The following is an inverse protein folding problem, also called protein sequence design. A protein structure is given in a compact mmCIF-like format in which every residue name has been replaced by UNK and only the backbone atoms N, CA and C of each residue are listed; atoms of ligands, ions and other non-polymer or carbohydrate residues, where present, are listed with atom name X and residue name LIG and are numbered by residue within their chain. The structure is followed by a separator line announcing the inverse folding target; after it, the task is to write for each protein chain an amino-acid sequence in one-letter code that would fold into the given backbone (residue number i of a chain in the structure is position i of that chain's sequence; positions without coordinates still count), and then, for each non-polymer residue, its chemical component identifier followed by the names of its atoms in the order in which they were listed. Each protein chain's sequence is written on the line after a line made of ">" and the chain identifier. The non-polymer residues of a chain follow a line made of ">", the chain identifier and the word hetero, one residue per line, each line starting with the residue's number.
data_IF_224792738786
#
_entry.id   IF_224792738786
#
_cell.length_a   1.000
_cell.length_b   1.000
_cell.length_c   1.000
_cell.angle_alpha   90.00
_cell.angle_beta   90.00
_cell.angle_gamma   90.00
#
_symmetry.space_group_name_H-M   'P 1'
#
loop_
_entity.id
_entity.type
_entity.pdbx_description
1 polymer ?
#
# COMPACT_ATOMS: atom_id res chain seq x y z
N UNK A 1 -15.76 -48.12 -13.15
CA UNK A 1 -15.70 -47.12 -13.80
C UNK A 1 -14.36 -47.42 -14.91
N UNK A 2 -14.00 -47.67 -15.89
CA UNK A 2 -13.30 -47.20 -16.96
C UNK A 2 -13.12 -45.56 -17.52
N UNK A 3 -12.30 -44.86 -17.05
CA UNK A 3 -11.77 -43.59 -17.80
C UNK A 3 -11.47 -43.71 -18.79
N UNK A 4 -12.42 -43.16 -20.04
CA UNK A 4 -11.79 -43.11 -21.44
C UNK A 4 -10.70 -42.25 -21.97
N UNK A 5 -9.63 -42.92 -22.32
CA UNK A 5 -8.60 -42.41 -22.45
C UNK A 5 -8.61 -41.01 -23.33
N UNK A 6 -9.95 -40.89 -24.09
CA UNK A 6 -10.04 -39.65 -24.65
C UNK A 6 -10.26 -38.51 -23.81
N UNK A 7 -11.58 -38.84 -22.33
CA UNK A 7 -11.89 -37.94 -21.38
C UNK A 7 -10.52 -37.85 -20.43
N UNK A 8 -9.74 -38.85 -19.99
CA UNK A 8 -8.09 -38.37 -19.73
C UNK A 8 -7.32 -37.16 -20.51
N UNK A 9 -7.55 -37.77 -21.19
CA UNK A 9 -6.38 -36.60 -22.63
C UNK A 9 -7.14 -35.12 -22.50
N UNK A 10 -8.07 -35.06 -22.69
CA UNK A 10 -8.90 -33.75 -23.09
C UNK A 10 -9.46 -33.20 -21.53
N UNK A 11 -9.20 -33.70 -20.35
CA UNK A 11 -8.97 -33.27 -19.03
C UNK A 11 -7.39 -32.83 -19.01
N UNK A 12 -6.54 -33.68 -19.44
CA UNK A 12 -5.55 -33.32 -19.11
C UNK A 12 -5.25 -32.05 -19.78
N UNK A 13 -5.01 -31.60 -21.07
CA UNK A 13 -4.99 -30.98 -21.84
C UNK A 13 -5.37 -29.29 -21.58
N UNK A 14 -6.69 -29.37 -21.04
CA UNK A 14 -7.27 -28.43 -20.15
C UNK A 14 -6.95 -27.98 -19.07
N UNK A 15 -6.51 -28.80 -18.05
CA UNK A 15 -5.30 -28.60 -17.03
C UNK A 15 -4.02 -27.72 -17.33
N UNK A 16 -3.21 -28.27 -18.51
CA UNK A 16 -1.96 -28.07 -19.23
C UNK A 16 -2.15 -26.32 -19.46
N UNK A 17 -3.24 -25.97 -20.28
CA UNK A 17 -3.75 -24.87 -20.54
C UNK A 17 -3.93 -23.64 -19.79
N UNK A 18 -5.01 -24.28 -18.71
CA UNK A 18 -5.24 -23.30 -17.53
C UNK A 18 -3.87 -23.13 -16.55
N UNK A 19 -2.84 -24.25 -16.67
CA UNK A 19 -1.46 -23.60 -15.75
C UNK A 19 -0.73 -22.84 -16.51
N UNK A 20 -0.60 -22.92 -17.76
CA UNK A 20 -0.15 -21.97 -18.90
C UNK A 20 0.01 -20.80 -18.60
N UNK A 21 -1.77 -20.25 -18.35
CA UNK A 21 -2.67 -19.43 -18.24
C UNK A 21 -2.05 -18.48 -16.71
N UNK A 22 -1.62 -19.44 -15.88
CA UNK A 22 -1.83 -19.03 -14.43
C UNK A 22 -0.12 -18.76 -14.51
N UNK A 23 0.73 -19.36 -15.12
CA UNK A 23 2.48 -18.52 -15.49
C UNK A 23 2.50 -17.56 -15.98
N UNK A 24 1.33 -17.25 -17.22
CA UNK A 24 1.24 -16.07 -17.71
C UNK A 24 0.99 -14.96 -16.66
N UNK A 25 -0.36 -15.36 -15.64
CA UNK A 25 -0.66 -14.58 -14.74
C UNK A 25 0.69 -13.62 -13.42
N UNK A 26 1.27 -15.15 -12.72
CA UNK A 26 2.66 -14.65 -12.20
C UNK A 26 3.48 -13.99 -12.99
N UNK A 27 3.87 -14.14 -13.95
CA UNK A 27 4.77 -13.43 -14.87
C UNK A 27 4.40 -12.28 -15.06
N UNK A 28 3.43 -11.71 -15.31
CA UNK A 28 2.66 -10.42 -15.64
C UNK A 28 2.71 -9.88 -14.23
N UNK A 29 2.38 -10.54 -13.16
CA UNK A 29 2.17 -9.63 -11.62
C UNK A 29 3.89 -9.57 -11.25
N UNK A 30 4.49 -10.25 -11.48
CA UNK A 30 6.37 -10.01 -10.98
C UNK A 30 7.10 -8.90 -12.41
N UNK A 31 6.11 -8.47 -13.65
CA UNK A 31 6.61 -7.92 -14.10
C UNK A 31 5.85 -6.45 -13.97
N UNK A 32 5.04 -6.29 -13.50
CA UNK A 32 3.79 -5.09 -13.76
C UNK A 32 3.02 -5.09 -12.54
N UNK A 33 3.58 -5.82 -11.67
CA UNK A 33 2.81 -5.00 -10.41
C UNK A 33 3.88 -3.99 -9.49
N UNK A 34 4.10 -2.82 -9.05
CA UNK A 34 4.40 -1.95 -8.53
C UNK A 34 3.83 -2.10 -7.08
N UNK A 35 4.77 -1.96 -6.18
CA UNK A 35 4.95 -1.43 -5.05
C UNK A 35 4.05 -0.03 -5.34
N UNK A 36 2.84 0.08 -4.22
CA UNK A 36 2.31 1.73 -3.78
C UNK A 36 3.12 2.39 -3.32
N UNK A 37 3.99 3.36 -4.01
CA UNK A 37 4.49 4.54 -3.72
C UNK A 37 3.91 5.35 -3.50
N UNK A 38 3.47 6.44 -1.98
CA UNK A 38 3.40 7.95 -2.17
C UNK A 38 4.74 8.69 -1.93
N UNK A 39 4.75 9.65 -2.87
CA UNK A 39 6.08 10.52 -2.54
C UNK A 39 5.33 11.93 -2.41
N UNK A 40 5.70 12.63 -0.91
CA UNK A 40 5.50 14.30 -1.11
C UNK A 40 4.22 13.78 -1.11
N UNK A 41 3.49 13.43 -1.20
CA UNK A 41 1.94 13.51 -0.93
C UNK A 41 1.36 14.38 0.13
N UNK A 42 0.43 15.44 -0.20
CA UNK A 42 0.28 16.50 1.37
C UNK A 42 -0.51 15.34 2.24
N UNK A 43 -0.87 15.49 3.47
CA UNK A 43 -1.18 14.97 4.52
C UNK A 43 -1.62 15.99 5.80
N UNK A 44 -2.94 16.29 6.28
CA UNK A 44 -3.44 16.80 6.92
C UNK A 44 -4.00 16.19 8.48
N UNK A 45 -3.73 16.65 9.38
CA UNK A 45 -4.35 15.66 10.75
C UNK A 45 -4.83 16.39 11.73
N UNK A 46 -5.29 16.07 13.34
CA UNK A 46 -5.47 16.59 14.18
C UNK A 46 -5.20 15.70 15.09
N UNK A 47 -4.53 16.33 16.44
CA UNK A 47 -3.75 15.74 17.10
C UNK A 47 -4.65 16.30 18.87
N UNK A 48 -5.12 14.80 19.22
CA UNK A 48 -6.19 14.93 20.62
C UNK A 48 -5.19 14.37 22.08
N UNK A 49 -4.80 15.04 22.86
CA UNK A 49 -4.47 14.17 24.10
C UNK A 49 -2.92 13.90 23.95
N UNK A 50 -1.79 14.61 22.86
CA UNK A 50 -0.59 14.41 22.66
C UNK A 50 0.41 14.69 24.18
N UNK A 51 1.43 13.41 24.38
CA UNK A 51 1.99 14.01 25.71
C UNK A 51 3.16 14.67 25.63
N UNK A 52 3.48 15.73 26.14
CA UNK A 52 4.81 16.30 25.99
C UNK A 52 5.84 15.62 26.82
N UNK A 53 6.66 14.92 26.63
CA UNK A 53 7.73 14.52 27.22
C UNK A 53 9.00 15.44 27.77
N UNK A 54 9.80 14.94 28.19
CA UNK A 54 10.68 15.58 29.17
C UNK A 54 11.62 16.66 28.04
N UNK A 55 12.11 17.63 28.44
CA UNK A 55 12.97 18.23 27.43
C UNK A 55 14.60 17.92 27.78
N UNK A 56 14.93 17.18 26.63
CA UNK A 56 16.70 16.73 26.56
C UNK A 56 17.29 17.92 25.44
N UNK A 57 17.83 18.66 26.15
CA UNK A 57 18.56 19.86 25.35
C UNK A 57 17.99 21.13 24.76
N UNK A 58 16.76 21.21 25.21
CA UNK A 58 16.14 22.23 25.37
C UNK A 58 14.98 22.19 24.19
N UNK A 59 14.98 21.04 23.49
CA UNK A 59 14.37 20.32 22.68
C UNK A 59 13.26 19.75 23.56
N UNK A 60 11.71 19.27 22.95
CA UNK A 60 10.68 18.75 24.23
C UNK A 60 10.36 17.85 23.26
N UNK A 61 10.58 16.64 23.85
CA UNK A 61 9.63 15.27 22.87
C UNK A 61 8.07 15.07 23.01
N UNK A 62 7.51 14.87 21.86
CA UNK A 62 6.60 14.97 21.27
C UNK A 62 6.32 13.74 21.30
N UNK A 63 5.39 12.49 22.44
CA UNK A 63 4.72 11.39 22.02
C UNK A 63 3.07 11.90 22.34
N UNK A 64 2.43 11.34 20.84
CA UNK A 64 1.14 10.69 20.90
C UNK A 64 0.97 9.93 19.65
N UNK A 65 -0.35 9.44 19.37
CA UNK A 65 -1.08 8.90 17.72
C UNK A 65 -1.08 9.47 17.47
N UNK A 66 -0.99 10.05 16.37
CA UNK A 66 -1.88 10.50 15.26
C UNK A 66 -3.19 10.31 14.64
N UNK A 67 -4.19 10.24 15.08
CA UNK A 67 -5.44 9.41 14.79
C UNK A 67 -5.98 10.39 13.83
N UNK A 68 -5.74 10.16 12.72
CA UNK A 68 -5.88 10.99 11.27
C UNK A 68 -6.76 10.02 10.74
N UNK A 69 -7.66 10.64 9.99
CA UNK A 69 -8.38 10.35 8.97
C UNK A 69 -7.88 10.94 7.75
N UNK A 70 -7.29 10.42 7.61
CA UNK A 70 -6.84 11.06 5.87
C UNK A 70 -7.49 10.77 5.46
N UNK A 71 -7.94 11.72 4.44
CA UNK A 71 -9.30 11.98 3.19
C UNK A 71 -8.64 11.57 2.08
N UNK A 72 -7.24 11.64 1.76
CA UNK A 72 -6.76 11.09 0.59
C UNK A 72 -5.92 9.95 0.45
N UNK A 73 -6.17 8.70 0.33
CA UNK A 73 -5.89 7.57 -0.58
C UNK A 73 -4.37 6.80 0.27
N UNK A 74 -4.52 7.26 2.23
CA UNK A 74 -3.77 5.78 2.43
C UNK A 74 -4.93 5.15 3.26
N UNK A 75 -6.09 4.47 2.57
CA UNK A 75 -6.45 3.32 3.44
C UNK A 75 -7.18 3.61 4.98
N UNK A 76 -7.03 4.19 5.68
CA UNK A 76 -7.22 4.82 7.47
C UNK A 76 -6.00 4.31 7.87
N UNK A 77 -4.81 4.50 7.47
CA UNK A 77 -3.58 4.20 8.16
C UNK A 77 -4.04 5.20 9.77
N UNK A 78 -3.62 4.14 10.94
CA UNK A 78 -3.51 4.90 12.02
C UNK A 78 -2.02 5.22 12.93
N UNK A 79 -1.44 6.18 12.80
CA UNK A 79 0.00 6.17 13.03
C UNK A 79 0.74 6.66 14.03
N UNK A 80 0.96 5.51 15.06
CA UNK A 80 1.61 6.05 16.41
C UNK A 80 2.86 6.86 16.02
N UNK A 81 2.71 8.15 16.30
CA UNK A 81 3.69 9.23 15.85
C UNK A 81 4.97 9.93 17.37
N UNK A 82 6.48 9.58 17.17
CA UNK A 82 7.09 10.21 17.79
C UNK A 82 7.74 10.87 17.29
N UNK A 83 7.97 12.13 17.78
CA UNK A 83 8.38 13.23 17.21
C UNK A 83 9.42 14.09 18.26
N UNK A 84 10.04 15.09 17.52
CA UNK A 84 10.66 16.30 18.77
C UNK A 84 10.44 17.65 17.89
N UNK A 85 10.48 18.40 18.99
CA UNK A 85 9.87 19.79 18.48
C UNK A 85 10.92 20.38 19.29
N UNK A 86 11.85 21.44 18.31
CA UNK A 86 12.81 22.15 18.41
C UNK A 86 12.89 23.06 20.03
N UNK A 87 11.93 23.30 20.05
CA UNK A 87 11.73 25.02 21.04
C UNK A 87 10.22 24.60 21.68
N UNK A 88 10.07 25.30 23.02
CA UNK A 88 9.49 24.43 23.91
C UNK A 88 8.25 25.59 23.49
N UNK A 89 6.75 25.15 23.99
CA UNK A 89 5.67 26.32 23.51
C UNK A 89 5.73 27.61 24.13
N UNK A 90 5.52 28.42 23.63
CA UNK A 90 5.65 29.91 23.90
C UNK A 90 4.16 30.37 24.31
N UNK A 91 3.93 30.78 25.46
CA UNK A 91 2.54 30.98 26.36
C UNK A 91 1.33 29.85 25.66
N UNK A 92 1.88 28.71 25.62
CA UNK A 92 1.11 27.62 25.78
C UNK A 92 0.63 26.83 24.20
N UNK A 93 1.18 28.00 23.27
CA UNK A 93 1.50 27.85 22.20
C UNK A 93 2.32 27.25 20.87
N UNK A 94 2.54 25.65 20.59
CA UNK A 94 3.56 25.16 20.04
C UNK A 94 3.03 25.32 18.34
N UNK A 95 3.84 25.83 17.41
CA UNK A 95 4.44 26.19 15.85
C UNK A 95 5.88 25.60 15.68
N UNK A 96 5.73 24.28 15.29
CA UNK A 96 7.32 23.54 14.88
C UNK A 96 7.06 22.45 13.99
N UNK A 97 7.87 22.41 13.04
CA UNK A 97 8.54 21.72 12.62
C UNK A 97 8.78 20.40 12.95
N UNK A 98 8.12 19.54 12.14
CA UNK A 98 7.61 17.72 13.05
C UNK A 98 8.61 16.99 12.04
N UNK A 99 8.94 16.12 12.19
CA UNK A 99 9.10 14.45 11.51
C UNK A 99 8.79 13.58 12.49
N UNK A 100 8.09 12.31 11.39
CA UNK A 100 7.90 11.20 12.42
C UNK A 100 7.96 10.30 11.09
N UNK A 101 8.64 8.54 11.72
CA UNK A 101 8.68 7.81 10.97
C UNK A 101 7.40 6.84 11.18
N UNK A 102 6.84 6.24 9.87
CA UNK A 102 6.39 5.07 9.80
C UNK A 102 6.47 3.78 9.67
N UNK A 103 6.72 3.01 10.95
CA UNK A 103 7.13 1.70 11.03
C UNK A 103 6.06 0.23 11.29
N UNK A 104 5.01 0.60 10.64
CA UNK A 104 4.04 -0.45 10.34
C UNK A 104 4.22 -1.59 9.46
N UNK A 105 3.86 -2.77 9.67
CA UNK A 105 3.11 -4.18 9.12
C UNK A 105 2.58 -3.88 8.09
N UNK A 106 1.97 -2.80 7.41
CA UNK A 106 1.44 -2.31 5.78
C UNK A 106 1.95 -1.11 5.24
N UNK A 107 3.08 -0.63 5.92
CA UNK A 107 3.81 0.54 5.33
C UNK A 107 5.02 0.85 5.87
N UNK A 108 5.93 1.51 5.01
CA UNK A 108 6.66 1.86 5.52
C UNK A 108 7.55 3.11 5.06
N UNK A 109 7.81 4.36 5.72
CA UNK A 109 7.95 5.74 5.43
C UNK A 109 7.82 6.86 6.38
N UNK A 110 8.15 7.96 5.82
CA UNK A 110 8.12 9.29 6.64
C UNK A 110 7.23 10.41 6.74
N UNK A 111 7.13 11.00 7.86
CA UNK A 111 6.05 12.12 7.64
C UNK A 111 6.96 13.65 8.06
N UNK A 112 6.37 14.30 7.85
CA UNK A 112 7.42 15.63 7.49
C UNK A 112 6.55 17.14 7.04
N UNK A 113 6.15 17.42 8.19
CA UNK A 113 5.40 18.79 8.51
C UNK A 113 5.59 20.15 9.92
N UNK A 114 4.09 20.43 10.15
CA UNK A 114 4.18 21.83 11.00
C UNK A 114 3.10 21.12 11.80
N UNK A 115 3.46 21.33 12.94
CA UNK A 115 2.64 21.07 14.16
C UNK A 115 1.91 22.49 14.62
N UNK A 116 0.30 22.80 14.70
CA UNK A 116 0.23 24.07 14.82
C UNK A 116 -0.79 23.45 15.96
N UNK A 117 -0.58 24.15 17.52
CA UNK A 117 -1.88 23.96 18.63
C UNK A 117 -1.45 24.69 19.90
N UNK A 118 -2.29 24.19 20.58
CA UNK A 118 -2.31 24.80 22.28
C UNK A 118 -1.58 23.53 23.54
N UNK A 119 -0.16 23.69 23.72
CA UNK A 119 -0.13 22.78 25.37
C UNK A 119 -0.39 23.31 26.61
N UNK A 120 -0.93 22.47 27.05
CA UNK A 120 -1.33 22.71 28.23
C UNK A 120 -1.21 21.64 29.46
N UNK A 121 -0.73 22.27 30.60
CA UNK A 121 -0.56 20.95 31.73
C UNK A 121 -0.02 19.11 31.13
N UNK A 122 0.65 19.58 30.49
CA UNK A 122 1.88 18.32 29.68
C UNK A 122 0.93 17.89 28.21
N UNK A 123 -0.18 18.27 28.29
CA UNK A 123 -0.74 17.23 27.15
C UNK A 123 -0.55 19.03 26.09
N UNK A 124 -0.77 18.46 24.92
CA UNK A 124 -0.91 19.07 23.25
C UNK A 124 -2.01 18.46 22.65
N UNK A 125 -2.75 19.46 22.07
CA UNK A 125 -4.00 19.52 21.36
C UNK A 125 -3.77 20.47 19.91
N UNK A 126 -3.67 20.04 18.77
CA UNK A 126 -3.78 20.96 17.58
C UNK A 126 -4.16 19.94 16.43
N UNK A 127 -3.25 20.95 14.93
CA UNK A 127 -3.11 20.23 14.16
C UNK A 127 -2.05 19.70 13.34
N UNK A 128 -1.76 19.14 12.24
CA UNK A 128 -1.05 18.96 11.61
C UNK A 128 -1.06 18.74 9.63
N UNK A 129 -0.33 19.80 9.54
CA UNK A 129 0.30 19.95 8.09
C UNK A 129 1.31 19.76 7.37
N UNK A 130 1.39 18.74 6.40
CA UNK A 130 2.55 18.32 5.92
C UNK A 130 2.49 17.55 4.53
N UNK A 131 3.58 16.44 4.99
CA UNK A 131 3.47 15.84 3.44
C UNK A 131 4.13 14.01 4.11
N UNK A 132 3.55 13.25 3.65
CA UNK A 132 3.94 11.68 3.68
C UNK A 132 4.87 11.41 1.91
N UNK A 133 5.94 10.74 2.88
CA UNK A 133 6.47 9.53 1.42
C UNK A 133 6.54 8.65 2.17
N UNK A 134 5.97 7.55 1.57
CA UNK A 134 5.75 5.65 2.19
C UNK A 134 5.46 5.08 1.13
N UNK A 135 5.89 3.76 1.04
CA UNK A 135 5.70 2.71 0.57
C UNK A 135 4.88 1.81 1.25
N UNK A 136 3.68 2.00 0.23
CA UNK A 136 2.39 0.72 1.23
C UNK A 136 3.42 -0.92 0.73
N UNK A 137 3.02 -1.73 1.15
CA UNK A 137 3.11 -2.90 0.79
C UNK A 137 1.71 -3.88 -0.22
N UNK A 138 0.96 -2.71 -0.85
CA UNK A 138 0.13 -3.04 -1.52
C UNK A 138 0.60 -3.31 -2.57
N UNK A 139 0.38 -3.92 -3.77
CA UNK A 139 1.08 -4.05 -4.90
C UNK A 139 -0.21 -3.47 -5.85
N UNK A 140 -0.49 -2.78 -7.00
CA UNK A 140 -1.45 -2.37 -8.07
C UNK A 140 -0.53 -2.93 -9.32
N UNK A 141 -1.44 -3.08 -9.76
CA UNK A 141 -1.20 -3.27 -10.97
C UNK A 141 -1.50 -2.14 -12.34
N UNK A 142 -0.36 -1.82 -12.87
CA UNK A 142 0.17 -0.93 -13.94
C UNK A 142 -0.85 -0.64 -14.66
N UNK A 143 -1.20 0.60 -15.19
CA UNK A 143 -2.22 0.53 -16.78
C UNK A 143 -0.85 -0.37 -17.49
N UNK A 144 -0.05 -0.03 -17.83
CA UNK A 144 0.34 -1.33 -19.02
C UNK A 144 0.54 -2.66 -19.11
N UNK A 145 0.10 -3.11 -17.02
CA UNK A 145 0.04 -4.59 -16.85
C UNK A 145 -1.51 -4.79 -16.97
N UNK A 146 -2.13 -3.54 -16.75
CA UNK A 146 -3.94 -4.09 -17.38
C UNK A 146 -3.97 -4.37 -18.44
N UNK A 147 -3.07 -3.44 -19.74
CA UNK A 147 -3.16 -3.99 -20.46
C UNK A 147 -3.18 -5.49 -21.23
N UNK A 148 -1.89 -5.61 -20.91
CA UNK A 148 -0.66 -6.78 -20.73
C UNK A 148 -1.93 -7.90 -20.33
N UNK A 149 -3.05 -7.89 -19.48
CA UNK A 149 -3.88 -8.69 -18.87
C UNK A 149 -4.56 -9.03 -20.30
N UNK A 150 -5.16 -7.97 -20.69
CA UNK A 150 -6.59 -7.69 -21.38
C UNK A 150 -5.90 -8.63 -22.98
N UNK A 151 -4.40 -8.67 -23.08
CA UNK A 151 -3.62 -9.23 -23.76
C UNK A 151 -3.67 -10.57 -24.30
N UNK A 152 -3.24 -11.42 -22.76
CA UNK A 152 -3.07 -12.61 -22.16
C UNK A 152 -4.90 -12.80 -22.10
N UNK A 153 -5.67 -12.84 -21.51
CA UNK A 153 -6.92 -12.85 -21.74
C UNK A 153 -7.35 -13.22 -23.07
N UNK A 154 -7.18 -12.72 -24.42
CA UNK A 154 -7.26 -12.79 -25.84
C UNK A 154 -6.94 -13.82 -26.48
N UNK A 155 -5.08 -14.15 -26.01
CA UNK A 155 -4.09 -15.03 -26.46
C UNK A 155 -4.57 -16.68 -25.55
N UNK A 156 -5.44 -16.72 -24.53
CA UNK A 156 -6.15 -17.52 -24.22
C UNK A 156 -7.35 -18.54 -24.07
N UNK A 157 -8.27 -17.27 -24.59
CA UNK A 157 -9.51 -17.26 -25.59
C UNK A 157 -9.39 -18.07 -26.87
N UNK A 158 -8.32 -17.27 -27.61
CA UNK A 158 -7.39 -18.00 -28.62
C UNK A 158 -6.95 -19.72 -28.72
N UNK A 159 -6.21 -19.85 -27.56
CA UNK A 159 -5.74 -21.22 -27.31
C UNK A 159 -6.88 -22.35 -26.74
N UNK A 160 -7.68 -22.10 -26.10
CA UNK A 160 -8.89 -22.87 -26.33
C UNK A 160 -9.42 -23.27 -27.11
N UNK A 161 -9.85 -22.87 -28.18
CA UNK A 161 -10.40 -23.71 -29.49
C UNK A 161 -9.17 -24.85 -30.14
N UNK A 162 -8.07 -23.88 -30.34
CA UNK A 162 -6.92 -24.25 -30.73
C UNK A 162 -6.66 -25.88 -30.69
N UNK A 163 -6.42 -25.89 -29.14
CA UNK A 163 -6.49 -26.86 -28.11
C UNK A 163 -7.56 -27.84 -28.72
N UNK A 164 -8.71 -27.45 -28.21
CA UNK A 164 -9.85 -28.22 -28.32
C UNK A 164 -9.92 -28.77 -30.32
N UNK A 165 -9.58 -28.39 -30.90
CA UNK A 165 -9.85 -28.45 -32.56
C UNK A 165 -8.07 -29.59 -32.31
N UNK A 166 -7.01 -29.95 -32.13
CA UNK A 166 -6.68 -30.16 -32.00
C UNK A 166 -6.31 -31.94 -31.07
N UNK A 167 -7.33 -31.46 -29.95
CA UNK A 167 -7.63 -32.61 -29.17
C UNK A 167 -8.55 -33.36 -30.08
N UNK A 168 -9.59 -33.18 -30.98
CA UNK A 168 -10.86 -33.76 -31.80
C UNK A 168 -9.84 -34.61 -33.23
N UNK A 169 -8.49 -33.92 -33.78
CA UNK A 169 -7.77 -34.29 -34.80
C UNK A 169 -7.36 -35.58 -33.93
N UNK A 170 -6.54 -35.20 -32.69
CA UNK A 170 -6.04 -36.31 -32.38
C UNK A 170 -6.51 -37.60 -32.06
N UNK A 171 -7.81 -37.42 -32.00
CA UNK A 171 -8.70 -38.41 -32.03
C UNK A 171 -9.46 -39.04 -33.33
N UNK A 172 -8.84 -38.86 -34.09
CA UNK A 172 -9.55 -39.15 -36.08
C UNK A 172 -8.16 -40.49 -36.27
#
# INVERSE_FOLDING_TARGET
>A
MEIERKTVVQIAVSVAVVAVFFVGLIGLSSVYGSEVSYENEPLSGTVDNGELGESVDGAVSFQGDLDGKFTETTGGIEVAVNGSVDEPPTDGRLNSAFTATIDDTIANGTISGTLNGSASNGTFEGTFEGTITASGHDTEVTADGGLALVGLIVVFIILMPIAGYLIERSNE
#
